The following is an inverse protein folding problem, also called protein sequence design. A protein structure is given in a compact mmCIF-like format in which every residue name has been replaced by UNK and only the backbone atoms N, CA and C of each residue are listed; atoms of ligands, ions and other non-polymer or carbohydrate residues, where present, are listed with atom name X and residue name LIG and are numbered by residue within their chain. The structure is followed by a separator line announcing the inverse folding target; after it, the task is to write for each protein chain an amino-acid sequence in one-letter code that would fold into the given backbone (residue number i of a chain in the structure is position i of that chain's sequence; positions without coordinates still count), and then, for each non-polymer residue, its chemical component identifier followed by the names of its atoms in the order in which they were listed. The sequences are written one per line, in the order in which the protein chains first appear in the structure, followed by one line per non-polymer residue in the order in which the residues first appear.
data_IF_746295542814
#
_entry.id   IF_746295542814
#
_cell.length_a   1.000
_cell.length_b   1.000
_cell.length_c   1.000
_cell.angle_alpha   90.00
_cell.angle_beta   90.00
_cell.angle_gamma   90.00
#
_symmetry.space_group_name_H-M   'P 1'
#
loop_
_entity.id
_entity.type
_entity.pdbx_description
1 polymer ?
#
# COMPACT_ATOMS: atom_id res chain seq x y z
N UNK A 1 16.15 19.94 -24.42
CA UNK A 1 15.69 20.04 -23.12
C UNK A 1 15.27 18.04 -23.03
N UNK A 2 15.78 17.32 -21.85
CA UNK A 2 15.39 16.40 -21.53
C UNK A 2 14.05 15.82 -20.91
N UNK A 3 13.11 15.15 -21.48
CA UNK A 3 11.77 15.07 -20.70
C UNK A 3 12.30 13.79 -19.37
N UNK A 4 11.80 14.19 -18.17
CA UNK A 4 12.31 13.29 -17.15
C UNK A 4 10.63 12.76 -16.72
N UNK A 5 10.15 11.43 -17.70
CA UNK A 5 9.35 10.50 -17.84
C UNK A 5 9.36 9.76 -16.20
N UNK A 6 8.24 9.97 -15.30
CA UNK A 6 7.99 9.48 -14.41
C UNK A 6 6.77 8.45 -14.61
N UNK A 7 6.09 8.48 -15.40
CA UNK A 7 5.27 7.54 -15.86
C UNK A 7 5.91 5.88 -16.32
N UNK A 8 7.07 6.30 -17.34
CA UNK A 8 8.22 5.40 -17.51
C UNK A 8 8.96 4.74 -16.66
N UNK A 9 9.41 5.04 -16.00
CA UNK A 9 10.23 5.75 -14.75
C UNK A 9 9.82 4.17 -14.00
N UNK A 10 8.35 4.57 -13.38
CA UNK A 10 7.85 3.80 -12.32
C UNK A 10 7.24 2.36 -13.15
N UNK A 11 6.78 2.35 -14.02
CA UNK A 11 6.58 0.97 -14.96
C UNK A 11 7.36 0.02 -14.83
N UNK A 12 9.21 0.67 -15.38
CA UNK A 12 10.43 0.24 -15.09
C UNK A 12 10.03 -0.58 -13.43
N UNK A 13 10.17 0.54 -12.27
CA UNK A 13 10.05 -0.16 -10.88
C UNK A 13 9.27 -1.34 -10.56
N UNK A 14 7.77 -1.04 -11.09
CA UNK A 14 7.02 -1.92 -10.91
C UNK A 14 7.12 -3.20 -11.14
N UNK A 15 7.56 -3.08 -12.51
CA UNK A 15 7.61 -4.44 -12.98
C UNK A 15 9.01 -5.29 -12.45
N UNK A 16 10.41 -4.67 -11.97
CA UNK A 16 11.03 -4.93 -10.83
C UNK A 16 10.39 -5.44 -9.56
N UNK A 17 10.06 -4.86 -9.42
CA UNK A 17 9.63 -5.17 -7.89
C UNK A 17 8.74 -6.29 -7.71
N UNK A 18 7.77 -6.52 -9.03
CA UNK A 18 6.73 -7.54 -9.63
C UNK A 18 7.62 -9.19 -8.45
N UNK A 19 8.66 -9.02 -9.99
CA UNK A 19 9.31 -10.09 -10.45
C UNK A 19 10.31 -10.35 -8.70
N UNK A 20 10.72 -9.29 -8.22
CA UNK A 20 11.10 -9.67 -6.60
C UNK A 20 10.03 -10.38 -5.65
N UNK A 21 8.70 -9.65 -5.77
CA UNK A 21 8.19 -10.44 -5.08
C UNK A 21 7.23 -11.38 -5.01
N UNK A 22 7.50 -11.99 -6.25
CA UNK A 22 7.22 -13.42 -6.75
C UNK A 22 8.46 -14.11 -6.64
N UNK A 23 9.72 -14.07 -6.40
CA UNK A 23 10.78 -14.67 -6.43
C UNK A 23 10.03 -14.75 -5.01
N UNK A 24 10.00 -14.19 -4.28
CA UNK A 24 10.04 -14.34 -2.34
C UNK A 24 9.05 -14.67 -2.13
N UNK A 25 7.52 -14.94 -2.86
CA UNK A 25 6.45 -15.92 -2.38
C UNK A 25 6.80 -17.34 -3.03
N UNK A 26 7.31 -17.44 -4.23
CA UNK A 26 7.84 -18.84 -4.19
C UNK A 26 8.87 -19.58 -3.84
N UNK A 27 9.50 -18.86 -2.84
CA UNK A 27 10.76 -19.19 -1.72
C UNK A 27 10.23 -19.33 -0.54
N UNK A 28 8.72 -19.54 -0.54
CA UNK A 28 8.12 -19.23 0.37
C UNK A 28 8.30 -18.50 1.45
N UNK A 29 8.79 -17.21 1.25
CA UNK A 29 9.14 -15.92 2.20
C UNK A 29 7.66 -15.15 2.56
N UNK A 30 7.69 -14.51 3.16
CA UNK A 30 6.01 -13.93 3.60
C UNK A 30 6.57 -12.45 2.54
N UNK A 31 5.16 -12.23 2.09
CA UNK A 31 5.14 -11.26 0.87
C UNK A 31 4.63 -10.33 1.83
N UNK A 32 4.80 -9.08 0.83
CA UNK A 32 5.16 -7.79 2.15
C UNK A 32 3.14 -7.06 1.96
N UNK A 33 3.32 -6.41 2.91
CA UNK A 33 1.85 -5.71 3.23
C UNK A 33 2.26 -4.58 3.43
N UNK A 34 1.24 -3.73 2.38
CA UNK A 34 0.62 -2.24 3.07
C UNK A 34 -0.77 -2.30 3.87
N UNK A 35 -0.74 -1.61 5.10
CA UNK A 35 -2.05 -1.20 5.28
C UNK A 35 -1.94 0.17 5.42
N UNK A 36 -3.18 0.85 4.99
CA UNK A 36 -3.50 2.08 4.81
C UNK A 36 -5.05 2.59 5.70
N UNK A 37 -5.05 3.16 6.75
CA UNK A 37 -6.01 3.90 7.06
C UNK A 37 -6.53 5.43 6.40
N UNK A 38 -7.60 5.18 6.63
CA UNK A 38 -8.16 6.26 5.65
C UNK A 38 -9.46 7.32 6.46
N UNK A 39 -9.47 8.29 7.20
CA UNK A 39 -10.17 8.62 8.31
C UNK A 39 -11.13 9.95 7.41
N UNK A 40 -12.36 10.05 7.35
CA UNK A 40 -12.92 11.18 6.50
C UNK A 40 -12.88 11.01 5.32
N UNK A 41 -13.85 11.81 4.56
CA UNK A 41 -14.08 11.37 3.12
C UNK A 41 -13.61 12.25 2.31
N UNK A 42 -12.50 12.90 2.37
CA UNK A 42 -11.92 13.91 0.78
C UNK A 42 -11.87 13.12 -0.22
N UNK A 43 -12.65 13.70 -1.35
CA UNK A 43 -12.35 12.42 -2.13
C UNK A 43 -11.03 12.40 -3.27
N UNK A 44 -10.10 13.47 -2.94
CA UNK A 44 -8.39 13.48 -3.65
C UNK A 44 -8.12 12.56 -2.83
N UNK A 45 -8.17 11.96 -1.40
CA UNK A 45 -7.50 11.13 -0.76
C UNK A 45 -8.18 9.85 -1.21
N UNK A 46 -9.33 9.26 -1.26
CA UNK A 46 -9.48 8.09 -1.87
C UNK A 46 -9.06 7.89 -2.97
N UNK A 47 -8.98 8.61 -4.02
CA UNK A 47 -8.26 8.70 -5.39
C UNK A 47 -6.82 8.35 -4.98
N UNK A 48 -6.05 8.99 -3.91
CA UNK A 48 -4.54 8.80 -3.95
C UNK A 48 -4.65 7.38 -2.89
N UNK A 49 -5.48 7.21 -2.09
CA UNK A 49 -5.75 5.65 -2.09
C UNK A 49 -5.46 4.48 -2.40
N UNK A 50 -6.58 5.12 -3.15
CA UNK A 50 -6.92 3.90 -4.71
C UNK A 50 -5.90 3.28 -5.78
N UNK A 51 -4.92 4.68 -5.97
CA UNK A 51 -3.93 4.24 -6.72
C UNK A 51 -2.69 3.66 -5.86
N UNK A 52 -2.62 3.87 -4.64
CA UNK A 52 -1.44 3.21 -3.44
C UNK A 52 -2.45 1.97 -3.57
N UNK A 53 -3.49 1.29 -3.50
CA UNK A 53 -3.58 -0.13 -3.20
C UNK A 53 -3.61 -1.08 -4.71
N UNK A 54 -4.33 -0.10 -5.88
CA UNK A 54 -3.51 -0.75 -7.38
C UNK A 54 -2.25 -1.45 -7.57
N UNK A 55 -1.42 -0.30 -6.94
CA UNK A 55 0.34 -0.28 -7.33
C UNK A 55 0.80 -1.46 -6.29
N UNK A 56 0.25 -1.67 -4.87
CA UNK A 56 0.37 -2.68 -4.17
C UNK A 56 0.14 -4.04 -4.91
N UNK A 57 -1.45 -3.92 -5.44
CA UNK A 57 -1.48 -5.29 -6.38
C UNK A 57 -0.59 -5.46 -7.69
N UNK A 58 -0.79 -4.36 -8.59
CA UNK A 58 0.52 -4.69 -9.43
C UNK A 58 1.52 -5.31 -9.09
N UNK A 59 2.48 -5.29 -7.78
CA UNK A 59 3.70 -5.61 -7.58
C UNK A 59 3.18 -6.93 -7.05
N UNK A 60 2.06 -7.43 -6.31
CA UNK A 60 1.96 -8.61 -5.81
C UNK A 60 2.00 -8.31 -4.48
N UNK A 61 1.92 -7.41 -3.88
CA UNK A 61 1.86 -7.41 -2.39
C UNK A 61 0.32 -7.19 -1.83
N UNK A 62 0.13 -7.78 -0.72
CA UNK A 62 -0.89 -7.51 0.11
C UNK A 62 -1.43 -6.05 0.69
N UNK A 63 -2.24 -6.12 0.49
CA UNK A 63 -2.86 -4.56 1.24
C UNK A 63 -4.00 -4.79 2.07
N UNK A 64 -4.14 -3.71 3.15
CA UNK A 64 -5.76 -3.58 3.67
C UNK A 64 -5.95 -2.53 3.76
N UNK A 65 -7.23 -1.99 3.48
CA UNK A 65 -7.60 -0.69 3.55
C UNK A 65 -8.62 -0.23 5.28
N UNK A 66 -8.55 0.18 6.19
CA UNK A 66 -9.47 0.32 7.58
C UNK A 66 -9.83 2.02 6.84
N UNK A 67 -10.89 2.18 7.09
CA UNK A 67 -11.95 3.36 6.61
C UNK A 67 -13.03 3.81 7.86
N UNK A 68 -13.21 5.42 8.46
CA UNK A 68 -13.58 5.40 9.32
C UNK A 68 -14.06 6.77 8.61
N UNK A 69 -15.29 7.54 9.02
CA UNK A 69 -16.23 8.36 8.59
C UNK A 69 -14.89 9.83 9.97
N UNK A 70 -15.60 9.38 10.96
CA UNK A 70 -14.45 9.85 11.82
C UNK A 70 -14.30 8.75 13.04
N UNK A 71 -13.23 9.34 13.71
CA UNK A 71 -12.88 7.93 14.62
C UNK A 71 -12.09 9.24 15.94
N UNK A 72 -12.27 8.73 17.40
CA UNK A 72 -11.30 9.24 18.38
C UNK A 72 -10.13 9.10 17.98
N UNK A 73 -9.05 10.20 18.59
CA UNK A 73 -7.68 9.77 18.36
C UNK A 73 -7.31 8.46 19.28
N UNK A 74 -7.95 8.69 20.32
CA UNK A 74 -7.34 6.65 20.96
C UNK A 74 -7.80 5.71 20.67
N UNK A 75 -8.71 5.76 19.63
CA UNK A 75 -9.14 4.81 18.77
C UNK A 75 -8.18 4.35 17.98
N UNK A 76 -8.09 5.40 16.93
CA UNK A 76 -7.03 5.82 16.29
C UNK A 76 -5.59 5.21 16.47
N UNK A 77 -5.33 5.66 17.48
CA UNK A 77 -3.39 5.12 18.34
C UNK A 77 -3.54 3.39 18.57
N UNK A 78 -5.01 2.88 19.52
CA UNK A 78 -5.13 1.45 19.13
C UNK A 78 -5.10 1.01 18.19
N UNK A 79 -6.16 0.97 16.96
CA UNK A 79 -5.64 0.43 15.56
C UNK A 79 -4.46 0.68 15.30
N UNK A 80 -3.26 1.68 15.12
CA UNK A 80 -2.11 1.78 14.91
C UNK A 80 -1.34 1.01 16.03
N UNK A 81 -1.34 1.07 17.15
CA UNK A 81 -0.81 0.07 17.79
C UNK A 81 -0.51 -1.77 17.26
N UNK A 82 -2.19 -1.78 17.13
CA UNK A 82 -2.55 -3.32 16.63
C UNK A 82 -2.02 -3.75 15.58
N UNK A 83 -1.85 -2.78 14.50
CA UNK A 83 -0.77 -2.56 13.30
C UNK A 83 0.32 -2.98 13.33
N UNK A 84 0.94 -2.18 14.30
CA UNK A 84 2.58 -2.66 14.25
C UNK A 84 2.87 -3.78 15.20
N UNK A 85 2.19 -4.10 15.83
CA UNK A 85 2.18 -5.56 16.56
C UNK A 85 1.61 -6.91 15.72
N UNK A 86 0.95 -6.63 15.02
CA UNK A 86 0.65 -7.58 13.59
C UNK A 86 1.77 -7.77 13.17
N UNK A 87 2.20 -9.36 12.88
CA UNK A 87 3.08 -10.23 12.56
C UNK A 87 2.99 -10.92 11.58
N UNK A 88 1.78 -10.60 10.39
CA UNK A 88 1.38 -11.05 9.51
C UNK A 88 1.81 -10.39 7.99
#
# INVERSE_FOLDING_TARGET
MILLNGKATAATIREKLSQQVHAVQVSGGKVPHLAVMLIGNDPASHTYVNAKLKACQEVGFRSTLIQHATIQEADLLRHIEHINNDST
#
